data_IF_865293747980
#
_entry.id   IF_865293747980
#
_cell.length_a   1.000
_cell.length_b   1.000
_cell.length_c   1.000
_cell.angle_alpha   90.00
_cell.angle_beta   90.00
_cell.angle_gamma   90.00
#
_symmetry.space_group_name_H-M   'P 1'
#
loop_
_entity.id
_entity.type
_entity.pdbx_description
1 polymer ?
#
# COMPACT_ATOMS: atom_id res chain seq x y z
N UNK A 1 -32.77 -16.89 11.06
CA UNK A 1 -32.52 -16.77 12.45
C UNK A 1 -31.38 -15.23 12.34
N UNK A 2 -31.92 -14.48 12.25
CA UNK A 2 -31.04 -13.50 11.79
C UNK A 2 -30.25 -13.00 13.10
N UNK A 3 -29.34 -13.11 13.47
CA UNK A 3 -28.59 -11.58 14.56
C UNK A 3 -26.76 -11.16 13.82
N UNK A 4 -27.89 -10.42 12.76
CA UNK A 4 -26.66 -9.57 12.23
C UNK A 4 -26.86 -8.51 11.47
N UNK A 5 -27.52 -7.88 12.70
CA UNK A 5 -27.27 -5.83 12.33
C UNK A 5 -27.55 -5.41 13.72
N UNK A 6 -26.63 -4.80 14.20
CA UNK A 6 -26.78 -3.73 15.26
C UNK A 6 -25.04 -3.52 15.99
N UNK A 7 -24.08 -3.81 15.46
CA UNK A 7 -22.68 -3.79 15.72
C UNK A 7 -21.99 -2.64 15.51
N UNK A 8 -22.22 -1.96 14.06
CA UNK A 8 -21.31 -0.52 13.69
C UNK A 8 -21.52 0.20 13.50
N UNK A 9 -22.84 1.10 13.41
CA UNK A 9 -22.51 2.49 13.24
C UNK A 9 -22.58 3.46 15.50
N UNK A 10 -22.60 2.94 15.97
CA UNK A 10 -22.79 3.56 17.59
C UNK A 10 -21.09 3.89 17.92
N UNK A 11 -19.99 3.33 17.81
CA UNK A 11 -18.74 3.13 18.04
C UNK A 11 -17.86 4.50 17.34
N UNK A 12 -18.67 4.87 16.31
CA UNK A 12 -17.94 5.76 14.98
C UNK A 12 -18.38 7.32 15.47
N UNK A 13 -19.41 7.24 15.77
CA UNK A 13 -20.14 8.50 16.08
C UNK A 13 -19.64 9.32 17.49
N UNK A 14 -19.56 8.57 19.02
CA UNK A 14 -18.92 8.74 20.16
C UNK A 14 -17.63 8.75 19.89
N UNK A 15 -16.65 8.53 19.07
CA UNK A 15 -15.28 8.70 18.82
C UNK A 15 -15.58 10.09 18.47
N UNK A 16 -16.13 10.51 17.98
CA UNK A 16 -15.66 12.24 17.15
C UNK A 16 -15.85 13.22 18.00
N UNK A 17 -16.87 12.85 19.29
CA UNK A 17 -17.32 14.09 20.20
C UNK A 17 -16.00 13.62 21.68
N UNK A 18 -15.44 12.99 22.18
CA UNK A 18 -14.83 12.51 22.96
C UNK A 18 -13.43 13.58 23.53
N UNK A 19 -13.04 14.03 24.44
CA UNK A 19 -11.12 14.38 24.83
C UNK A 19 -10.42 13.36 24.53
N UNK A 20 -9.36 13.82 23.64
CA UNK A 20 -8.35 12.75 23.67
C UNK A 20 -8.25 11.98 24.79
N UNK A 21 -7.67 12.42 25.99
CA UNK A 21 -7.53 11.18 27.24
C UNK A 21 -8.89 9.99 27.17
N UNK A 22 -9.99 10.49 27.15
CA UNK A 22 -11.03 9.33 27.32
C UNK A 22 -10.95 8.94 25.74
N UNK A 23 -10.43 9.21 24.36
CA UNK A 23 -9.78 8.29 23.20
C UNK A 23 -8.75 7.49 23.98
N UNK A 24 -8.29 8.19 24.19
CA UNK A 24 -6.86 7.07 24.75
C UNK A 24 -7.21 5.57 25.42
N UNK A 25 -8.02 6.15 26.56
CA UNK A 25 -8.78 5.06 27.43
C UNK A 25 -9.40 4.25 26.66
N UNK A 26 -10.27 4.46 26.12
CA UNK A 26 -11.16 3.73 25.25
C UNK A 26 -10.70 2.70 24.30
N UNK A 27 -9.53 3.46 23.69
CA UNK A 27 -8.40 2.46 22.56
C UNK A 27 -7.29 1.18 23.79
N UNK A 28 -7.30 1.62 25.19
CA UNK A 28 -6.42 1.00 25.53
C UNK A 28 -7.12 -0.55 26.24
N UNK A 29 -8.11 -0.14 26.43
CA UNK A 29 -9.31 -0.97 27.12
C UNK A 29 -9.80 -1.87 25.84
N UNK A 30 -10.05 -1.20 24.72
CA UNK A 30 -10.63 -2.18 23.73
C UNK A 30 -9.41 -2.90 22.91
N UNK A 31 -7.97 -2.63 23.16
CA UNK A 31 -6.90 -3.37 22.96
C UNK A 31 -6.79 -4.14 24.03
N UNK A 32 -6.77 -4.07 25.63
CA UNK A 32 -6.83 -5.10 26.35
C UNK A 32 -7.89 -6.57 26.16
N UNK A 33 -9.29 -5.81 26.06
CA UNK A 33 -10.09 -6.81 25.42
C UNK A 33 -10.00 -7.86 24.51
N UNK A 34 -9.29 -7.11 23.50
CA UNK A 34 -9.13 -7.75 22.18
C UNK A 34 -7.99 -8.71 22.59
N UNK A 35 -7.18 -8.32 22.94
CA UNK A 35 -5.82 -9.33 23.61
C UNK A 35 -6.28 -10.48 24.63
N UNK A 36 -7.52 -10.03 25.27
CA UNK A 36 -7.54 -11.12 26.51
C UNK A 36 -8.62 -11.94 25.07
N UNK A 37 -9.63 -11.70 25.07
CA UNK A 37 -10.31 -12.92 23.88
C UNK A 37 -10.21 -12.79 22.94
N UNK A 38 -9.25 -12.43 21.85
CA UNK A 38 -8.69 -12.88 20.74
C UNK A 38 -7.34 -12.63 20.20
N UNK A 39 -6.38 -13.35 21.33
CA UNK A 39 -5.22 -13.36 20.98
C UNK A 39 -4.26 -14.09 20.20
N UNK A 40 -3.19 -13.02 19.67
CA UNK A 40 -2.53 -14.44 18.45
C UNK A 40 -1.57 -13.85 17.82
N UNK A 41 -0.52 -14.93 17.69
CA UNK A 41 0.95 -14.98 18.26
C UNK A 41 1.47 -15.36 16.54
N UNK A 42 2.78 -14.59 15.98
CA UNK A 42 3.61 -14.90 15.35
C UNK A 42 3.18 -16.32 14.55
N UNK A 43 2.92 -17.61 15.37
CA UNK A 43 3.17 -18.27 14.63
C UNK A 43 1.39 -18.93 14.03
N UNK A 44 0.30 -17.86 14.38
CA UNK A 44 -0.29 -18.30 14.40
C UNK A 44 -0.98 -17.25 12.71
N UNK A 45 0.22 -16.52 12.92
CA UNK A 45 -0.30 -15.07 11.56
C UNK A 45 0.80 -15.58 10.04
N UNK A 46 1.82 -16.50 10.52
CA UNK A 46 2.59 -17.18 9.68
C UNK A 46 1.43 -18.39 8.78
N UNK A 47 0.85 -19.35 9.84
CA UNK A 47 -0.11 -20.29 9.51
C UNK A 47 -1.21 -19.60 8.79
N UNK A 48 -2.01 -18.11 8.78
CA UNK A 48 -2.71 -17.45 8.70
C UNK A 48 -2.37 -16.86 6.74
N UNK A 49 -0.97 -16.56 6.78
CA UNK A 49 -0.65 -16.24 5.19
C UNK A 49 -0.22 -17.07 4.66
N UNK A 50 0.09 -18.64 5.19
CA UNK A 50 0.17 -19.83 4.42
C UNK A 50 -1.17 -20.25 3.83
N UNK A 51 -2.63 -20.51 4.58
CA UNK A 51 -3.15 -20.41 4.71
C UNK A 51 -4.07 -19.99 3.36
N UNK A 52 -3.78 -18.95 3.40
CA UNK A 52 -4.35 -17.55 2.21
C UNK A 52 -3.79 -17.82 0.95
N UNK A 53 -2.03 -18.70 0.48
CA UNK A 53 -2.11 -18.58 -0.39
C UNK A 53 -0.36 -18.22 -0.53
N UNK A 54 0.17 -17.55 0.66
CA UNK A 54 1.32 -16.97 0.47
C UNK A 54 2.55 -18.01 1.12
N UNK A 55 3.10 -18.52 0.17
CA UNK A 55 3.99 -19.71 -0.31
C UNK A 55 5.92 -19.32 0.02
N UNK A 56 6.50 -20.00 0.14
CA UNK A 56 7.69 -19.76 0.09
C UNK A 56 8.71 -19.11 -1.45
N UNK A 57 9.36 -18.38 -1.52
CA UNK A 57 9.69 -17.94 -2.55
C UNK A 57 8.83 -16.91 -3.75
N UNK A 58 7.81 -16.65 -2.78
CA UNK A 58 6.71 -15.57 -3.32
C UNK A 58 7.62 -13.76 -3.39
N UNK A 59 7.17 -13.33 -3.84
CA UNK A 59 7.77 -11.73 -4.12
C UNK A 59 6.24 -10.99 -3.35
N UNK A 60 5.97 -10.63 -2.61
CA UNK A 60 5.34 -10.02 -1.31
C UNK A 60 5.45 -8.83 -1.40
N UNK A 61 4.47 -7.59 -1.75
CA UNK A 61 4.01 -6.42 -1.40
C UNK A 61 3.36 -6.34 -0.49
N UNK A 62 3.54 -5.65 1.04
CA UNK A 62 2.75 -5.51 2.16
C UNK A 62 2.29 -4.44 2.39
N UNK A 63 0.87 -3.76 2.19
CA UNK A 63 0.13 -2.40 3.57
C UNK A 63 -0.13 -3.46 4.17
N UNK A 64 -0.10 -2.27 5.78
CA UNK A 64 -0.54 -2.68 7.09
C UNK A 64 -0.33 -1.26 8.22
N UNK A 65 -1.17 -1.81 8.91
CA UNK A 65 -1.90 -0.82 10.00
C UNK A 65 -1.65 -1.54 11.39
N UNK A 66 -0.43 -1.20 11.95
CA UNK A 66 -0.26 -1.84 13.02
C UNK A 66 -0.94 -1.90 14.29
N UNK A 67 -2.33 -0.93 14.01
CA UNK A 67 -3.43 -0.49 15.16
C UNK A 67 -4.29 -1.35 14.64
N UNK A 68 -4.61 -2.14 13.67
CA UNK A 68 -5.17 -3.01 13.76
C UNK A 68 -4.94 -5.03 14.46
N UNK A 69 -3.62 -4.52 14.35
CA UNK A 69 -2.78 -6.00 15.22
C UNK A 69 -3.22 -5.97 16.77
N UNK A 70 -4.53 -5.48 17.02
CA UNK A 70 -5.21 -5.55 18.63
C UNK A 70 -4.60 -6.81 19.64
N UNK A 71 -4.64 -7.65 18.58
CA UNK A 71 -4.60 -9.13 19.66
C UNK A 71 -2.95 -10.07 19.33
N UNK A 72 -2.18 -9.27 19.15
CA UNK A 72 -1.09 -9.57 18.59
C UNK A 72 -0.09 -9.86 19.73
N UNK A 73 0.44 -10.85 20.14
CA UNK A 73 1.44 -11.48 20.94
C UNK A 73 3.17 -11.34 20.53
N UNK A 74 3.41 -9.36 20.17
CA UNK A 74 4.81 -9.39 19.66
C UNK A 74 4.69 -7.87 19.00
N UNK A 75 5.74 -7.15 18.90
CA UNK A 75 5.83 -6.54 18.43
C UNK A 75 5.65 -5.65 16.71
N UNK A 76 6.24 -5.47 16.06
CA UNK A 76 6.25 -5.01 14.67
C UNK A 76 7.53 -5.73 14.04
N UNK A 77 8.09 -6.15 14.78
CA UNK A 77 9.48 -6.95 14.31
C UNK A 77 9.36 -8.08 14.30
N UNK A 78 8.07 -8.79 15.30
CA UNK A 78 8.04 -10.17 15.06
C UNK A 78 7.19 -10.22 13.97
N UNK A 79 6.25 -9.23 13.79
CA UNK A 79 5.40 -9.16 11.65
C UNK A 79 6.23 -9.55 10.93
N UNK A 80 7.35 -8.74 10.72
CA UNK A 80 8.22 -8.79 9.77
C UNK A 80 9.27 -9.77 9.87
N UNK A 81 9.40 -10.53 10.69
CA UNK A 81 10.08 -11.91 11.17
C UNK A 81 8.70 -12.87 10.41
N UNK A 82 7.92 -12.64 11.07
CA UNK A 82 6.73 -14.14 10.29
C UNK A 82 6.79 -14.08 8.76
N UNK A 83 6.41 -12.97 8.54
CA UNK A 83 6.52 -12.29 6.92
C UNK A 83 7.59 -13.00 6.45
N UNK A 84 8.87 -12.76 6.75
CA UNK A 84 9.90 -13.51 6.00
C UNK A 84 10.15 -14.69 6.29
N UNK A 85 9.78 -15.37 7.69
CA UNK A 85 9.80 -16.98 7.44
C UNK A 85 8.76 -17.57 6.84
N UNK A 86 8.11 -16.74 6.30
CA UNK A 86 6.89 -17.69 5.20
C UNK A 86 7.73 -17.72 3.67
N UNK A 87 7.90 -16.49 3.64
CA UNK A 87 8.69 -16.17 2.69
C UNK A 87 9.72 -17.27 1.97
N UNK A 88 10.58 -17.25 3.36
CA UNK A 88 11.63 -18.12 3.33
C UNK A 88 13.14 -17.37 2.92
N UNK A 89 14.33 -17.81 2.43
CA UNK A 89 15.10 -17.86 1.54
C UNK A 89 15.57 -17.25 0.50
N UNK A 90 14.58 -17.88 -0.61
CA UNK A 90 14.02 -17.47 -1.92
C UNK A 90 13.24 -15.78 -2.12
N UNK A 91 12.14 -16.01 -1.34
CA UNK A 91 11.16 -15.06 -1.40
C UNK A 91 11.76 -13.64 -1.39
N UNK A 92 10.57 -12.41 -1.14
CA UNK A 92 10.83 -11.01 -1.27
C UNK A 92 9.76 -10.65 -0.75
N UNK A 93 10.48 -9.73 0.25
CA UNK A 93 9.13 -8.50 0.52
C UNK A 93 9.37 -7.38 0.34
N UNK A 94 8.32 -6.79 0.30
CA UNK A 94 8.25 -5.21 -0.39
C UNK A 94 7.33 -4.55 0.47
N UNK A 95 7.90 -3.39 0.99
CA UNK A 95 6.88 -2.51 1.45
C UNK A 95 6.35 -1.19 0.76
N UNK A 96 5.86 -0.46 0.45
CA UNK A 96 6.37 0.97 0.30
C UNK A 96 6.23 1.98 1.21
N UNK A 97 7.44 2.55 1.06
CA UNK A 97 7.90 3.91 1.71
C UNK A 97 7.76 5.58 1.55
N UNK A 98 6.53 5.58 0.80
CA UNK A 98 6.25 7.06 0.49
C UNK A 98 6.65 8.26 1.78
N UNK A 99 7.31 8.78 1.26
CA UNK A 99 7.37 10.13 2.42
C UNK A 99 6.52 11.19 2.84
N UNK A 100 5.07 10.92 2.31
CA UNK A 100 4.45 12.08 2.49
C UNK A 100 3.01 11.21 2.67
N UNK A 101 1.79 11.76 2.66
CA UNK A 101 0.55 11.55 2.59
C UNK A 101 -0.30 12.70 1.89
N UNK A 102 -1.04 12.27 1.34
CA UNK A 102 -1.89 13.18 0.40
C UNK A 102 -1.21 13.11 -1.15
N UNK A 103 -0.98 14.71 -2.15
CA UNK A 103 -0.51 14.33 -3.15
C UNK A 103 0.99 14.75 -3.36
N UNK A 104 1.54 13.73 -4.34
CA UNK A 104 3.11 14.03 -4.42
C UNK A 104 3.67 15.28 -4.98
N UNK A 105 2.69 16.10 -6.12
CA UNK A 105 2.50 17.30 -6.32
C UNK A 105 3.20 18.47 -4.89
N UNK A 106 1.89 18.25 -3.53
CA UNK A 106 1.98 18.98 -2.80
C UNK A 106 3.06 18.82 -2.40
N UNK A 107 3.39 17.63 -1.60
CA UNK A 107 4.79 16.41 -1.08
C UNK A 107 6.23 17.54 -1.71
N UNK A 108 5.92 18.12 -3.48
CA UNK A 108 7.55 18.07 -3.78
C UNK A 108 7.87 19.67 -3.84
N UNK A 109 6.20 20.68 -3.92
CA UNK A 109 6.37 22.02 -3.58
C UNK A 109 6.84 22.61 -2.94
N UNK A 110 7.45 21.92 -1.76
CA UNK A 110 8.24 21.94 -0.95
C UNK A 110 9.94 22.05 -0.40
N UNK A 111 10.39 21.34 -1.90
CA UNK A 111 11.79 21.25 -2.31
C UNK A 111 12.52 20.30 -1.47
N UNK A 112 11.99 19.30 -1.05
CA UNK A 112 13.06 18.57 -0.17
C UNK A 112 13.60 17.59 -1.00
N UNK A 113 14.84 17.35 -0.64
CA UNK A 113 15.88 16.33 -0.48
C UNK A 113 15.58 14.97 0.00
N UNK A 114 15.16 14.07 -0.84
CA UNK A 114 14.99 12.94 -0.41
C UNK A 114 16.05 11.91 -0.07
N UNK A 115 16.39 11.47 1.01
CA UNK A 115 17.56 10.89 2.06
C UNK A 115 17.49 9.57 1.48
N UNK A 116 17.64 8.71 1.27
CA UNK A 116 17.29 7.26 1.24
C UNK A 116 17.16 6.49 2.70
N UNK A 117 18.57 7.16 2.93
CA UNK A 117 18.62 6.59 4.35
C UNK A 117 17.66 7.12 5.40
N UNK A 118 17.47 8.88 5.43
CA UNK A 118 17.27 9.55 6.81
C UNK A 118 15.30 9.98 6.48
N UNK A 119 15.20 9.91 5.24
CA UNK A 119 13.59 10.26 4.82
C UNK A 119 12.80 9.47 5.68
N UNK A 120 11.72 9.48 6.70
CA UNK A 120 11.23 8.93 7.05
C UNK A 120 9.65 8.50 5.81
N UNK A 121 9.56 7.02 6.27
CA UNK A 121 8.14 6.65 5.49
C UNK A 121 6.92 7.30 6.29
N UNK A 122 5.62 7.49 5.36
CA UNK A 122 4.86 7.71 6.27
C UNK A 122 3.25 7.15 5.71
N UNK A 123 4.10 5.79 5.29
CA UNK A 123 3.06 4.39 4.93
C UNK A 123 2.69 3.50 6.34
N UNK A 124 3.19 3.86 7.57
CA UNK A 124 2.79 2.66 8.50
C UNK A 124 3.98 2.44 9.49
N UNK A 125 3.86 2.43 10.85
CA UNK A 125 4.62 1.69 11.77
C UNK A 125 5.67 0.39 11.41
N UNK A 126 5.33 -0.35 11.14
CA UNK A 126 5.79 -1.49 10.52
C UNK A 126 6.33 -1.06 9.32
N UNK A 127 5.76 -0.69 8.17
CA UNK A 127 7.18 0.19 7.20
C UNK A 127 8.08 0.82 7.54
N UNK A 128 8.10 1.81 8.64
CA UNK A 128 9.26 2.26 8.84
C UNK A 128 9.66 1.87 9.94
N UNK A 129 9.89 0.62 10.52
CA UNK A 129 10.60 -0.20 11.27
C UNK A 129 11.36 -1.41 10.12
N UNK A 130 10.48 -1.56 8.77
CA UNK A 130 10.99 -2.60 8.12
C UNK A 130 12.10 -1.72 7.37
N UNK A 131 11.79 -0.60 6.84
CA UNK A 131 12.66 0.06 6.23
C UNK A 131 14.45 0.48 7.14
N UNK A 132 14.64 -0.15 8.07
CA UNK A 132 15.26 -0.13 8.75
C UNK A 132 16.12 -0.71 9.37
N UNK A 133 15.40 -2.33 8.85
CA UNK A 133 15.61 -3.26 9.15
C UNK A 133 17.35 -3.74 8.59
N UNK A 134 17.89 -5.05 9.07
CA UNK A 134 18.71 -5.77 9.01
C UNK A 134 18.61 -6.27 7.22
N UNK A 135 19.27 -5.85 6.31
CA UNK A 135 19.75 -6.48 4.68
C UNK A 135 18.47 -6.01 4.15
N UNK A 136 17.64 -4.74 4.34
CA UNK A 136 16.74 -3.91 3.87
C UNK A 136 17.44 -2.75 3.17
N UNK A 137 16.86 -2.78 2.16
CA UNK A 137 16.92 -1.83 0.52
C UNK A 137 16.36 -0.92 0.50
N UNK A 138 16.64 0.08 0.24
CA UNK A 138 15.28 0.95 -0.53
C UNK A 138 15.55 1.71 -1.71
N UNK A 139 14.54 1.38 -2.60
CA UNK A 139 14.22 1.95 -3.71
C UNK A 139 15.12 3.49 -3.72
N UNK A 140 15.91 4.19 -4.60
CA UNK A 140 15.91 5.37 -4.78
C UNK A 140 14.97 5.70 -5.39
N UNK A 141 13.50 6.84 -4.87
CA UNK A 141 12.83 7.35 -5.33
C UNK A 141 11.90 8.41 -4.51
N UNK A 142 12.24 10.01 -4.69
CA UNK A 142 12.13 11.30 -4.30
C UNK A 142 10.60 10.82 -3.33
N UNK A 143 9.25 10.50 -4.09
CA UNK A 143 8.15 10.17 -3.74
C UNK A 143 7.77 8.78 -3.85
N UNK A 144 7.80 7.74 -4.74
CA UNK A 144 7.35 6.33 -4.37
C UNK A 144 8.65 5.33 -3.79
N UNK A 145 9.36 5.63 -3.07
CA UNK A 145 10.23 4.29 -2.71
C UNK A 145 10.13 3.51 -2.35
N UNK A 146 10.39 2.68 -2.55
CA UNK A 146 9.86 1.01 -1.75
C UNK A 146 10.70 0.60 -1.03
N UNK A 147 11.03 0.11 0.35
CA UNK A 147 11.74 -0.79 0.74
C UNK A 147 11.60 -2.53 0.74
N UNK A 148 12.40 -3.11 0.29
CA UNK A 148 12.74 -4.48 -0.03
C UNK A 148 13.83 -5.08 0.41
N UNK A 149 13.52 -6.41 0.63
CA UNK A 149 14.49 -7.65 1.09
C UNK A 149 13.94 -8.97 0.93
N UNK A 150 15.36 -9.66 0.69
CA UNK A 150 15.20 -10.99 -0.04
C UNK A 150 16.28 -11.12 -1.13
N UNK A 151 15.66 -12.24 -1.86
CA UNK A 151 16.44 -12.94 -3.00
C UNK A 151 16.56 -11.62 -3.96
N UNK A 152 15.18 -11.11 -4.31
CA UNK A 152 15.78 -10.44 -5.70
C UNK A 152 15.71 -9.11 -5.46
N UNK A 153 16.26 -8.15 -4.60
CA UNK A 153 16.30 -6.91 -3.80
C UNK A 153 17.51 -6.24 -4.82
N UNK A 154 18.02 -6.04 -5.30
CA UNK A 154 19.07 -5.51 -6.19
C UNK A 154 18.22 -5.24 -8.35
N UNK A 155 17.72 -6.07 -8.45
CA UNK A 155 16.82 -6.01 -9.47
C UNK A 155 15.36 -5.57 -9.34
N UNK A 156 14.84 -5.24 -7.92
CA UNK A 156 13.33 -4.48 -8.11
C UNK A 156 13.77 -2.86 -7.57
N UNK A 157 14.45 -2.93 -6.98
CA UNK A 157 15.06 -1.30 -6.49
C UNK A 157 16.00 -0.94 -7.76
N UNK A 158 16.85 -1.52 -8.20
CA UNK A 158 17.29 -0.68 -9.63
C UNK A 158 16.76 0.54 -10.06
N UNK A 159 17.38 1.29 -10.74
CA UNK A 159 16.77 2.41 -11.56
C UNK A 159 15.89 3.26 -11.10
N UNK A 160 14.80 3.06 -10.08
CA UNK A 160 13.83 3.67 -9.52
C UNK A 160 13.88 5.44 -10.16
N UNK A 161 14.97 5.82 -9.74
CA UNK A 161 15.30 7.16 -9.88
C UNK A 161 15.21 7.71 -11.27
N UNK A 162 15.69 6.74 -12.10
CA UNK A 162 15.79 7.16 -13.44
C UNK A 162 14.54 7.05 -14.31
N UNK A 163 13.48 6.65 -13.85
CA UNK A 163 12.06 6.33 -13.94
C UNK A 163 11.32 7.24 -14.07
N UNK A 164 10.94 7.89 -16.02
CA UNK A 164 9.95 9.07 -15.89
C UNK A 164 8.86 9.42 -15.63
N UNK A 165 8.44 8.39 -14.61
CA UNK A 165 6.75 8.17 -13.60
C UNK A 165 7.03 7.85 -12.81
N UNK A 166 6.38 7.69 -11.37
CA UNK A 166 6.78 7.02 -10.32
C UNK A 166 6.45 5.68 -10.17
N UNK A 167 5.59 4.74 -11.12
CA UNK A 167 5.41 3.25 -10.77
C UNK A 167 5.13 2.85 -12.24
N UNK A 168 6.20 3.42 -13.17
CA UNK A 168 6.19 2.80 -14.59
C UNK A 168 6.82 1.39 -14.48
N UNK A 169 6.99 1.08 -15.65
CA UNK A 169 7.34 -0.53 -15.87
C UNK A 169 9.37 -0.42 -15.39
N UNK A 170 9.83 0.22 -15.00
CA UNK A 170 11.29 0.18 -14.88
C UNK A 170 11.34 0.24 -13.48
N UNK A 171 10.58 0.89 -12.46
CA UNK A 171 10.10 0.60 -10.95
C UNK A 171 9.33 -0.55 -10.28
N UNK A 172 10.15 -0.67 -9.14
CA UNK A 172 9.83 -1.83 -8.00
C UNK A 172 8.34 -2.41 -8.09
N UNK A 173 6.83 -1.33 -8.91
CA UNK A 173 5.96 -1.65 -9.05
C UNK A 173 5.79 -2.47 -10.11
N UNK A 174 6.56 -2.31 -11.72
CA UNK A 174 6.39 -3.21 -12.86
C UNK A 174 7.11 -4.37 -13.08
N UNK A 175 8.40 -4.68 -11.72
CA UNK A 175 9.06 -5.52 -10.50
C UNK A 175 8.29 -6.16 -10.35
N UNK A 176 7.02 -5.86 -9.45
CA UNK A 176 6.06 -6.79 -8.76
C UNK A 176 5.07 -7.70 -9.63
N UNK A 177 5.04 -6.97 -10.94
CA UNK A 177 4.03 -7.82 -11.95
C UNK A 177 4.59 -8.80 -12.76
N UNK A 178 6.14 -7.93 -12.65
CA UNK A 178 7.12 -9.07 -13.48
C UNK A 178 7.22 -10.78 -12.68
N UNK A 179 7.63 -10.35 -11.75
CA UNK A 179 7.95 -11.59 -10.76
C UNK A 179 6.73 -12.27 -10.04
N UNK A 180 5.57 -11.93 -11.11
CA UNK A 180 4.12 -12.95 -10.94
C UNK A 180 4.09 -12.23 -9.07
N UNK A 181 4.17 -11.27 -8.61
CA UNK A 181 3.75 -10.87 -7.00
C UNK A 181 2.68 -10.94 -6.57
N UNK A 182 2.68 -10.95 -5.08
CA UNK A 182 1.34 -10.65 -3.94
C UNK A 182 1.09 -9.38 -3.61
N UNK A 183 -0.13 -9.04 -2.71
CA UNK A 183 0.13 -7.89 -2.37
C UNK A 183 -1.10 -8.46 -1.11
N UNK A 184 -0.64 -8.30 -0.16
CA UNK A 184 -1.41 -8.70 0.90
C UNK A 184 -1.68 -7.44 2.09
N UNK A 185 -2.96 -7.29 2.18
CA UNK A 185 -3.42 -6.20 3.04
C UNK A 185 -3.61 -6.68 4.36
N UNK A 186 -3.24 -6.11 5.30
CA UNK A 186 -2.66 -6.77 6.92
C UNK A 186 -3.67 -5.84 7.70
N UNK A 187 -4.59 -5.66 7.81
CA UNK A 187 -5.78 -4.58 9.09
C UNK A 187 -5.69 -3.18 7.85
N UNK A 188 -5.80 -3.37 6.41
CA UNK A 188 -6.58 -2.12 5.74
C UNK A 188 -6.97 -2.51 4.48
N UNK A 189 -7.78 -1.32 3.98
CA UNK A 189 -8.69 -1.29 3.02
C UNK A 189 -7.89 -1.76 1.76
N UNK A 190 -8.38 -2.67 0.34
CA UNK A 190 -7.54 -2.51 -1.02
C UNK A 190 -7.12 -0.94 -1.47
N UNK A 191 -8.14 -0.08 -0.91
CA UNK A 191 -8.26 1.54 -1.48
C UNK A 191 -6.72 1.91 -1.00
N UNK A 192 -5.47 1.10 -0.09
CA UNK A 192 -4.18 1.52 0.46
C UNK A 192 -3.11 1.08 -0.86
N UNK A 193 -3.96 0.45 -1.83
CA UNK A 193 -2.87 -0.40 -2.76
C UNK A 193 -2.01 0.33 -3.37
N UNK A 194 -0.53 1.16 -3.14
CA UNK A 194 0.04 1.69 -3.76
C UNK A 194 0.19 0.53 -5.39
N UNK A 195 0.23 -0.80 -5.33
CA UNK A 195 0.53 -0.78 -6.90
C UNK A 195 -0.75 -0.45 -7.75
N UNK A 196 -1.88 0.13 -7.48
CA UNK A 196 -2.58 0.44 -8.56
C UNK A 196 -2.15 1.62 -9.16
N UNK A 197 -1.46 2.55 -8.92
CA UNK A 197 -0.77 3.42 -9.53
C UNK A 197 0.14 3.28 -10.64
N UNK A 198 0.89 2.01 -10.51
CA UNK A 198 1.26 1.15 -11.47
C UNK A 198 0.16 0.97 -12.48
N UNK A 199 -0.37 0.30 -12.00
CA UNK A 199 -1.93 -0.33 -13.20
C UNK A 199 -2.42 1.11 -13.72
N UNK A 200 -2.89 2.24 -13.45
CA UNK A 200 -3.01 3.36 -13.88
C UNK A 200 -2.33 4.18 -14.54
N UNK A 201 -0.75 4.13 -14.33
CA UNK A 201 0.01 4.53 -15.76
C UNK A 201 0.32 3.86 -17.04
N UNK A 202 -0.32 2.61 -16.47
CA UNK A 202 -0.37 1.56 -17.86
C UNK A 202 -1.89 1.92 -18.67
N UNK A 203 -2.78 1.98 -17.96
CA UNK A 203 -4.00 2.56 -18.73
C UNK A 203 -4.34 4.46 -19.18
N UNK A 204 -3.06 4.80 -18.82
CA UNK A 204 -2.54 5.76 -18.78
C UNK A 204 -2.99 6.26 -20.68
N UNK A 205 -3.16 5.77 -21.70
CA UNK A 205 -3.52 5.97 -23.11
C UNK A 205 -4.78 5.54 -23.27
N UNK A 206 -5.55 4.94 -22.39
CA UNK A 206 -7.44 4.26 -22.66
C UNK A 206 -7.45 5.56 -21.59
N UNK A 207 -7.09 6.24 -20.80
CA UNK A 207 -8.10 6.76 -19.66
C UNK A 207 -8.36 7.92 -20.34
N UNK A 208 -9.73 8.39 -19.97
CA UNK A 208 -10.79 9.62 -20.80
C UNK A 208 -9.99 10.92 -19.98
N UNK A 209 -9.34 11.01 -19.80
CA UNK A 209 -8.91 12.45 -18.58
C UNK A 209 -7.09 11.66 -18.35
N UNK A 210 -6.38 13.16 -18.01
CA UNK A 210 -5.01 12.97 -18.00
C UNK A 210 -5.02 12.50 -16.49
N UNK A 211 -4.07 11.52 -16.35
CA UNK A 211 -3.13 10.41 -15.29
C UNK A 211 -2.03 11.41 -14.71
N UNK A 212 -1.42 12.08 -15.25
CA UNK A 212 -0.53 12.70 -14.99
C UNK A 212 -0.57 14.61 -15.03
N UNK A 213 0.10 15.15 -14.33
CA UNK A 213 0.51 16.45 -14.83
C UNK A 213 0.86 16.77 -15.54
N UNK A 214 0.78 18.04 -17.01
CA UNK A 214 1.23 18.35 -18.17
C UNK A 214 2.27 18.39 -17.89
N UNK A 215 2.55 19.10 -17.03
CA UNK A 215 4.75 19.40 -16.61
C UNK A 215 5.24 18.57 -16.18
N UNK A 216 7.01 18.13 -16.34
CA UNK A 216 7.71 17.50 -15.26
C UNK A 216 8.53 18.56 -14.44
N UNK A 217 8.39 17.56 -13.30
CA UNK A 217 8.77 18.16 -11.93
C UNK A 217 10.40 17.44 -11.61
N UNK A 218 11.21 18.82 -11.06
CA UNK A 218 12.37 18.19 -10.85
C UNK A 218 12.62 17.92 -9.26
N UNK A 219 12.99 17.12 -9.25
CA UNK A 219 12.95 16.00 -7.61
C UNK A 219 14.52 15.76 -7.15
N UNK A 220 14.72 16.32 -5.73
CA UNK A 220 16.45 16.27 -5.27
C UNK A 220 16.26 14.58 -4.59
N UNK A 221 17.49 14.20 -4.71
CA UNK A 221 17.32 13.18 -3.95
C UNK A 221 18.82 13.12 -3.29
N UNK A 222 19.26 11.74 -2.37
CA UNK A 222 20.55 11.45 -1.86
C UNK A 222 20.61 10.16 -1.58
N UNK A 223 21.56 9.59 -2.05
CA UNK A 223 21.76 8.18 -2.26
C UNK A 223 22.51 7.52 -1.11
N UNK A 224 22.91 6.53 -0.66
CA UNK A 224 23.34 5.82 0.28
C UNK A 224 24.58 6.75 0.66
N UNK A 225 25.33 6.31 -0.51
CA UNK A 225 26.79 6.67 -0.53
C UNK A 225 26.71 8.72 -0.29
N UNK A 226 25.71 8.98 -0.66
CA UNK A 226 25.62 10.48 -0.55
C UNK A 226 25.49 11.20 -1.22
N UNK A 227 25.92 10.48 -2.25
CA UNK A 227 25.78 11.63 -3.60
C UNK A 227 24.22 12.29 -4.06
N UNK A 228 24.00 13.31 -4.40
CA UNK A 228 22.93 14.09 -4.62
C UNK A 228 22.64 13.60 -6.12
N UNK A 229 21.32 13.91 -6.23
CA UNK A 229 21.35 14.13 -8.05
C UNK A 229 19.69 14.50 -8.13
N UNK A 230 19.09 14.83 -9.59
CA UNK A 230 17.96 14.92 -9.64
C UNK A 230 17.37 14.34 -10.11
N UNK A 231 16.09 13.80 -10.27
CA UNK A 231 15.30 13.04 -11.58
C UNK A 231 13.98 13.97 -11.89
N UNK A 232 14.00 13.43 -13.50
CA UNK A 232 12.89 14.96 -13.67
C UNK A 232 11.98 13.89 -14.32
N UNK A 233 10.32 14.16 -13.52
CA UNK A 233 9.54 12.89 -13.63
C UNK A 233 8.03 13.43 -13.65
N UNK A 234 7.28 12.85 -14.54
CA UNK A 234 5.87 13.20 -14.92
C UNK A 234 5.00 12.31 -13.22
N UNK A 235 4.20 13.77 -12.81
CA UNK A 235 3.42 13.04 -11.11
C UNK A 235 1.84 12.93 -11.66
N UNK A 236 1.80 12.35 -10.91
CA UNK A 236 0.11 12.22 -10.95
C UNK A 236 -0.97 13.17 -10.37
N UNK A 237 -1.47 13.58 -11.75
CA UNK A 237 -2.52 14.75 -11.87
C UNK A 237 -3.28 14.99 -10.08
N UNK A 238 -3.18 16.18 -9.94
CA UNK A 238 -3.92 16.54 -8.38
C UNK A 238 -5.72 16.01 -8.82
N UNK A 239 -6.41 16.23 -9.75
CA UNK A 239 -7.51 15.97 -10.41
C UNK A 239 -7.74 14.75 -9.95
N UNK A 240 -6.78 13.48 -9.69
CA UNK A 240 -7.29 11.97 -9.28
C UNK A 240 -6.87 11.83 -7.60
N UNK A 241 -6.33 13.04 -6.99
CA UNK A 241 -5.84 12.72 -5.65
C UNK A 241 -7.00 12.50 -4.76
N UNK A 242 -7.14 11.80 -4.60
CA UNK A 242 -8.20 11.27 -2.90
C UNK A 242 -9.70 10.72 -4.03
N UNK A 243 -9.55 10.89 -4.93
CA UNK A 243 -10.98 9.98 -6.25
C UNK A 243 -10.67 8.79 -6.58
N UNK A 244 -9.99 7.79 -5.75
CA UNK A 244 -9.92 6.47 -6.44
C UNK A 244 -11.13 5.91 -5.73
N UNK A 245 -11.92 5.15 -6.39
CA UNK A 245 -12.54 3.98 -6.03
C UNK A 245 -12.46 2.80 -6.77
N UNK A 246 -11.56 1.74 -5.88
CA UNK A 246 -11.46 0.11 -6.10
C UNK A 246 -12.66 -0.76 -5.86
N UNK A 247 -13.84 -0.38 -5.55
CA UNK A 247 -15.16 -1.21 -5.37
C UNK A 247 -15.34 -1.76 -6.56
N UNK A 248 -15.46 -1.79 -7.76
CA UNK A 248 -15.21 -1.98 -9.29
C UNK A 248 -14.56 -3.14 -9.17
N UNK A 249 -12.91 -2.93 -9.26
CA UNK A 249 -12.48 -4.06 -8.50
C UNK A 249 -12.12 -5.14 -7.73
N UNK A 250 -12.62 -4.63 -7.10
CA UNK A 250 -12.89 -5.73 -5.85
C UNK A 250 -14.22 -6.72 -6.11
N UNK A 251 -15.10 -6.17 -6.70
CA UNK A 251 -16.03 -6.93 -7.22
C UNK A 251 -15.50 -7.69 -8.56
N UNK A 252 -15.01 -7.22 -9.61
CA UNK A 252 -14.52 -8.47 -10.41
C UNK A 252 -13.51 -9.08 -9.87
N UNK A 253 -12.80 -8.76 -8.91
CA UNK A 253 -11.99 -9.71 -8.49
C UNK A 253 -12.76 -10.89 -7.54
N UNK A 254 -13.57 -10.49 -6.80
CA UNK A 254 -14.37 -11.48 -5.98
C UNK A 254 -15.02 -12.17 -7.15
N UNK A 255 -16.03 -11.78 -8.37
CA UNK A 255 -16.59 -12.40 -9.38
C UNK A 255 -15.69 -13.61 -10.51
N UNK A 256 -14.27 -13.29 -10.45
CA UNK A 256 -13.37 -14.11 -10.99
C UNK A 256 -12.77 -14.80 -9.81
N UNK A 257 -12.81 -15.30 -8.87
CA UNK A 257 -12.57 -15.98 -7.56
C UNK A 257 -10.83 -15.84 -7.37
N UNK A 258 -10.57 -14.74 -7.68
CA UNK A 258 -9.21 -13.69 -7.40
C UNK A 258 -8.85 -12.96 -6.27
N UNK A 259 -10.30 -13.28 -5.22
CA UNK A 259 -10.17 -12.34 -4.41
C UNK A 259 -9.93 -13.70 -2.98
N UNK A 260 -9.17 -13.37 -2.13
CA UNK A 260 -8.83 -14.57 -0.73
C UNK A 260 -8.93 -13.44 0.19
N UNK A 261 -9.20 -13.94 1.19
CA UNK A 261 -9.64 -12.98 2.54
C UNK A 261 -9.37 -14.03 3.44
N UNK A 262 -8.60 -13.75 4.80
CA UNK A 262 -8.40 -14.91 6.25
C UNK A 262 -8.51 -13.54 7.25
N UNK A 263 -9.07 -14.00 8.28
CA UNK A 263 -8.95 -13.29 9.45
C UNK A 263 -8.01 -14.39 10.56
N UNK A 264 -7.41 -13.43 11.43
CA UNK A 264 -6.45 -14.28 12.75
C UNK A 264 -6.71 -13.84 13.82
N UNK A 265 -7.22 -14.09 14.42
CA UNK A 265 -7.59 -13.14 15.81
C UNK A 265 -9.08 -12.27 14.89
N UNK A 266 -8.50 -10.66 15.15
CA UNK A 266 -9.24 -9.80 14.62
C UNK A 266 -8.95 -9.40 13.51
N UNK A 267 -7.95 -9.24 13.18
CA UNK A 267 -6.69 -9.17 12.18
C UNK A 267 -7.23 -9.45 10.67
N UNK A 268 -8.10 -8.38 9.72
CA UNK A 268 -8.54 -9.00 8.53
C UNK A 268 -6.94 -9.06 7.35
N UNK A 269 -6.83 -9.89 6.93
CA UNK A 269 -6.21 -10.08 5.83
C UNK A 269 -6.97 -10.67 4.31
N UNK A 270 -6.32 -9.29 3.24
CA UNK A 270 -6.30 -9.69 2.03
C UNK A 270 -5.75 -10.27 1.32
N UNK A 271 -5.20 -11.11 0.43
CA UNK A 271 -4.27 -11.51 -0.16
C UNK A 271 -4.73 -11.20 -2.25
N UNK A 272 -3.92 -10.41 -2.50
CA UNK A 272 -4.26 -10.40 -4.75
C UNK A 272 -2.91 -11.06 -4.71
N UNK A 273 -3.10 -11.44 -6.50
CA UNK A 273 -2.03 -11.10 -7.11
C UNK A 273 -1.87 -9.85 -7.94
N UNK A 274 -0.39 -9.30 -8.57
CA UNK A 274 -0.28 -8.52 -8.92
C UNK A 274 -0.83 -8.49 -10.44
N UNK A 275 -0.76 -9.66 -11.19
CA UNK A 275 -1.28 -10.15 -12.25
C UNK A 275 -2.88 -10.15 -12.24
N UNK A 276 -3.55 -10.60 -11.83
CA UNK A 276 -5.09 -10.87 -11.05
C UNK A 276 -5.55 -9.15 -11.03
N UNK A 277 -4.91 -8.75 -10.01
CA UNK A 277 -5.60 -6.73 -10.09
C UNK A 277 -5.14 -6.34 -11.60
N UNK A 278 -4.23 -6.02 -12.13
CA UNK A 278 -3.64 -5.65 -13.60
C UNK A 278 -5.03 -6.54 -14.88
N UNK A 279 -5.48 -7.49 -14.76
CA UNK A 279 -6.06 -8.22 -15.99
C UNK A 279 -7.54 -7.72 -15.18
N UNK A 280 -8.01 -8.11 -14.07
CA UNK A 280 -9.45 -7.44 -13.74
C UNK A 280 -9.31 -6.03 -13.91
N UNK A 281 -8.44 -4.99 -13.63
CA UNK A 281 -8.64 -3.72 -14.39
C UNK A 281 -8.41 -3.18 -15.52
N UNK A 282 -7.97 -3.90 -16.86
CA UNK A 282 -8.11 -3.72 -18.04
C UNK A 282 -9.22 -4.50 -18.32
N UNK A 283 -9.97 -5.54 -18.03
CA UNK A 283 -10.84 -5.59 -18.43
C UNK A 283 -12.38 -4.65 -18.07
N UNK A 284 -11.95 -4.15 -16.80
CA UNK A 284 -12.80 -2.85 -16.49
C UNK A 284 -12.88 -1.84 -17.52
N UNK A 285 -11.56 -1.18 -17.90
CA UNK A 285 -11.56 -0.19 -18.66
C UNK A 285 -12.00 -0.40 -20.01
N UNK A 286 -11.88 -1.53 -20.63
CA UNK A 286 -12.09 -1.99 -21.52
C UNK A 286 -13.97 -1.98 -22.07
N UNK A 287 -14.19 -1.74 -20.47
CA UNK A 287 -16.22 -1.82 -20.67
C UNK A 287 -16.66 -0.38 -20.19
N UNK A 288 -15.24 0.25 -20.51
CA UNK A 288 -15.42 2.16 -19.54
C UNK A 288 -15.41 2.17 -18.12
N UNK A 289 -15.28 1.02 -17.48
CA UNK A 289 -15.06 1.24 -15.93
C UNK A 289 -13.89 1.32 -15.36
N UNK A 290 -12.94 2.72 -15.04
CA UNK A 290 -11.55 3.03 -14.94
C UNK A 290 -11.46 3.37 -13.51
N UNK A 291 -12.14 2.74 -12.08
CA UNK A 291 -12.56 2.79 -10.58
C UNK A 291 -11.41 4.38 -10.36
N UNK A 292 -12.31 5.46 -10.77
CA UNK A 292 -12.51 6.51 -10.22
C UNK A 292 -14.10 7.19 -9.86
N UNK A 293 -14.15 8.01 -9.22
CA UNK A 293 -15.46 8.45 -8.76
C UNK A 293 -16.58 9.06 -10.21
N UNK A 294 -17.55 9.26 -10.32
CA UNK A 294 -17.98 9.28 -11.52
C UNK A 294 -17.35 10.86 -11.64
N UNK A 295 -17.53 11.99 -10.92
CA UNK A 295 -17.03 13.19 -10.94
C UNK A 295 -15.99 13.61 -11.70
N UNK A 296 -14.84 12.44 -11.47
CA UNK A 296 -13.57 12.81 -11.93
C UNK A 296 -14.04 11.94 -13.82
N UNK A 297 -14.92 11.48 -13.62
CA UNK A 297 -15.45 11.16 -14.95
C UNK A 297 -15.70 12.00 -16.38
N UNK A 298 -17.05 12.29 -15.32
CA UNK A 298 -17.64 13.38 -16.29
C UNK A 298 -16.96 14.86 -16.94
N UNK A 299 -15.28 15.13 -16.52
CA UNK A 299 -14.69 16.21 -17.11
C UNK A 299 -15.14 17.17 -16.08
N UNK A 300 -15.82 17.06 -14.99
CA UNK A 300 -16.22 18.18 -13.79
C UNK A 300 -15.05 17.87 -13.19
N UNK A 301 -14.25 19.56 -12.81
CA UNK A 301 -13.00 19.70 -11.71
C UNK A 301 -13.87 19.45 -10.42
N UNK A 302 -13.36 18.31 -9.37
CA UNK A 302 -13.76 18.26 -8.32
C UNK A 302 -13.80 19.57 -7.24
N UNK A 303 -12.95 20.58 -7.70
CA UNK A 303 -12.66 21.87 -7.18
C UNK A 303 -13.74 23.13 -7.87
N UNK A 304 -14.21 23.05 -8.89
CA UNK A 304 -15.49 23.71 -9.09
C UNK A 304 -16.33 23.42 -8.59
N UNK A 305 -16.67 23.71 -7.53
CA UNK A 305 -17.94 24.00 -6.32
C UNK A 305 -18.42 25.22 -6.80
N UNK A 306 -19.65 25.40 -7.90
CA UNK A 306 -21.05 26.12 -7.94
C UNK A 306 -21.84 25.25 -7.23
#
# INVERSE_FOLDING_TARGET
>A
MQIAALRHPLATVASRVLPAGAKMGLKRLQRAYVRTFWPFTAADLRNALQHLGVVPGDVLMVHSSFDRFLGFRGGPVEVIRALQDVLGPRGTLMMPTLPFTGSAIEYTSRDLVFDVRRTPSRMGFITEVFRRGPEVVRSLHPTHSVAVWGNNVDAIVAGHHVAETPCGRPTPYGRLLEYDGKILFAGVPVSTMTFFHFVEEELEPRMPFPVFAPEGYALRWKDEAGAVGVSRMRLFSLRLAGHRDLNPLASELQRRKQWREWRVGRLGLILLRARDVYDATFALAERGVFCYERQVLAGRDPWSGT
#
